data_IF_601347443148
#
_entry.id   IF_601347443148
#
_cell.length_a   1.000
_cell.length_b   1.000
_cell.length_c   1.000
_cell.angle_alpha   90.00
_cell.angle_beta   90.00
_cell.angle_gamma   90.00
#
_symmetry.space_group_name_H-M   'P 1'
#
loop_
_entity.id
_entity.type
_entity.pdbx_description
1 polymer ?
#
# COMPACT_ATOMS: atom_id res chain seq x y z
N UNK A 1 5.65 9.21 7.81
CA UNK A 1 5.15 8.29 7.10
C UNK A 1 6.46 8.14 5.75
N UNK A 2 6.53 7.11 5.48
CA UNK A 2 7.83 7.40 4.69
C UNK A 2 7.08 7.54 3.39
N UNK A 3 7.83 8.02 2.04
CA UNK A 3 6.83 8.14 0.63
C UNK A 3 7.58 7.31 -0.20
N UNK A 4 6.96 6.59 -1.23
CA UNK A 4 6.85 5.92 -2.19
C UNK A 4 8.62 5.93 -2.84
N UNK A 5 9.06 7.04 -2.80
CA UNK A 5 10.33 7.03 -3.70
C UNK A 5 11.45 7.00 -2.27
N UNK A 6 11.28 6.79 -1.29
CA UNK A 6 12.48 6.17 -0.23
C UNK A 6 12.09 5.08 -0.33
N UNK A 7 11.43 4.19 -1.27
CA UNK A 7 11.70 2.80 -1.11
C UNK A 7 12.59 1.99 -2.38
N UNK A 8 12.78 2.95 -3.01
CA UNK A 8 12.85 2.87 -4.69
C UNK A 8 14.72 1.98 -4.65
N UNK A 9 15.39 2.35 -3.18
CA UNK A 9 16.94 1.51 -2.28
C UNK A 9 16.48 -0.06 -2.86
N UNK A 10 15.72 -0.24 -1.70
CA UNK A 10 15.10 -1.68 -1.70
C UNK A 10 14.74 -2.69 -2.81
N UNK A 11 13.65 -1.48 -3.03
CA UNK A 11 13.17 -2.27 -4.66
C UNK A 11 14.87 -2.34 -5.71
N UNK A 12 15.70 -2.14 -5.61
CA UNK A 12 16.81 -2.42 -6.51
C UNK A 12 17.73 -3.07 -5.76
N UNK A 13 17.50 -3.58 -4.21
CA UNK A 13 18.25 -4.30 -4.20
C UNK A 13 18.66 -5.82 -4.55
N UNK A 14 20.11 -6.80 -4.57
CA UNK A 14 20.21 -8.22 -4.88
C UNK A 14 19.55 -8.87 -3.79
N UNK A 15 19.48 -8.34 -3.08
CA UNK A 15 18.61 -9.27 -2.31
C UNK A 15 17.04 -9.21 -2.01
N UNK A 16 16.76 -10.53 -2.19
CA UNK A 16 15.34 -10.50 -2.79
C UNK A 16 14.48 -10.25 -1.01
N UNK A 17 14.57 -10.47 -0.40
CA UNK A 17 13.92 -9.99 0.91
C UNK A 17 13.48 -8.49 1.54
N UNK A 18 14.80 -7.82 0.94
CA UNK A 18 14.16 -6.58 1.08
C UNK A 18 13.49 -6.19 -0.19
N UNK A 19 13.68 -6.83 -1.27
CA UNK A 19 12.31 -6.17 -2.61
C UNK A 19 11.03 -6.66 -2.16
N UNK A 20 10.80 -7.70 -1.39
CA UNK A 20 9.74 -7.92 -0.82
C UNK A 20 9.53 -7.23 0.36
N UNK A 21 10.23 -6.91 1.12
CA UNK A 21 9.85 -5.87 2.00
C UNK A 21 9.64 -4.65 1.46
N UNK A 22 10.27 -4.22 0.38
CA UNK A 22 9.97 -2.67 -0.10
C UNK A 22 8.60 -2.75 -0.71
N UNK A 23 8.28 -3.85 -1.73
CA UNK A 23 6.56 -4.56 -2.17
C UNK A 23 5.74 -3.79 -1.03
N UNK A 24 5.65 -4.74 0.09
CA UNK A 24 4.99 -4.35 1.52
C UNK A 24 4.78 -2.74 1.97
N UNK A 25 6.13 -1.96 1.84
CA UNK A 25 5.92 -1.24 2.55
C UNK A 25 5.71 0.11 1.23
N UNK A 26 5.34 0.00 0.13
CA UNK A 26 4.97 0.14 -1.02
C UNK A 26 3.71 0.12 -1.14
N UNK A 27 3.18 -0.98 -1.25
CA UNK A 27 1.67 -1.43 -0.91
C UNK A 27 1.35 -0.44 -0.05
N UNK A 28 1.60 -0.69 1.13
CA UNK A 28 1.04 -0.13 2.49
C UNK A 28 1.02 1.63 2.30
N UNK A 29 2.05 2.36 1.99
CA UNK A 29 1.86 3.70 1.36
C UNK A 29 0.67 4.19 0.79
N UNK A 30 0.00 3.01 -0.54
CA UNK A 30 -0.57 3.64 -1.66
C UNK A 30 -2.14 3.20 -0.66
N UNK A 31 -2.37 2.06 -0.03
CA UNK A 31 -2.93 1.90 0.67
C UNK A 31 -3.25 2.82 1.56
N UNK A 32 -2.63 3.76 2.75
CA UNK A 32 -2.75 4.32 3.14
C UNK A 32 -3.53 5.91 2.92
N UNK A 33 -2.63 6.30 1.67
CA UNK A 33 -2.90 6.95 0.93
C UNK A 33 -4.61 7.28 0.18
N UNK A 34 -4.76 5.94 -0.07
CA UNK A 34 -6.35 6.00 -0.76
C UNK A 34 -6.88 5.65 0.02
N UNK A 35 -7.01 5.36 1.27
CA UNK A 35 -7.90 5.31 2.77
C UNK A 35 -8.26 6.64 2.94
N UNK A 36 -7.26 7.58 3.31
CA UNK A 36 -7.05 9.03 3.57
C UNK A 36 -8.03 9.91 2.66
N UNK A 37 -7.69 9.55 1.28
CA UNK A 37 -8.68 10.14 -0.10
C UNK A 37 -10.20 10.03 0.07
N UNK A 38 -10.30 8.45 0.57
CA UNK A 38 -11.91 8.18 0.16
C UNK A 38 -12.20 8.28 1.65
N UNK A 39 -11.62 8.58 3.42
CA UNK A 39 -12.12 9.28 4.05
C UNK A 39 -12.31 10.63 3.96
N UNK A 40 -11.64 11.46 3.09
CA UNK A 40 -11.72 12.61 2.95
C UNK A 40 -13.08 12.74 2.04
N UNK A 41 -13.24 11.89 1.05
CA UNK A 41 -14.41 12.02 -0.13
C UNK A 41 -15.80 12.13 1.22
N UNK A 42 -15.88 11.05 1.78
CA UNK A 42 -16.63 10.04 2.44
C UNK A 42 -17.26 11.40 3.59
N UNK A 43 -16.27 12.21 4.19
CA UNK A 43 -16.78 13.48 4.75
C UNK A 43 -16.87 14.79 3.95
N UNK A 44 -16.79 14.67 2.85
CA UNK A 44 -17.25 16.33 1.99
C UNK A 44 -16.14 17.48 2.20
N UNK A 45 -15.05 16.62 2.35
CA UNK A 45 -13.59 17.39 2.57
C UNK A 45 -12.70 17.15 1.62
N UNK A 46 -12.60 16.60 0.76
CA UNK A 46 -11.85 16.11 -0.26
C UNK A 46 -11.84 17.62 -1.52
N UNK A 47 -10.45 18.14 -1.40
CA UNK A 47 -10.27 19.11 -2.51
C UNK A 47 -10.51 19.51 -4.01
N UNK A 48 -11.29 18.06 -4.13
CA UNK A 48 -11.62 17.58 -5.87
C UNK A 48 -12.53 16.44 -6.26
N UNK A 49 -12.98 16.83 -7.30
CA UNK A 49 -13.63 15.65 -7.83
C UNK A 49 -13.04 14.17 -8.45
N UNK A 50 -12.68 13.30 -7.55
CA UNK A 50 -12.80 12.01 -8.52
C UNK A 50 -13.36 12.00 -9.60
N UNK A 51 -12.90 11.70 -10.82
CA UNK A 51 -13.72 11.14 -12.12
C UNK A 51 -13.83 9.71 -11.97
N UNK A 52 -13.07 9.04 -11.07
CA UNK A 52 -13.79 7.28 -10.82
C UNK A 52 -15.13 7.27 -10.12
N UNK A 53 -16.18 6.19 -10.36
CA UNK A 53 -17.11 5.63 -9.36
C UNK A 53 -16.37 5.53 -7.88
N UNK A 54 -17.34 5.79 -7.12
CA UNK A 54 -17.01 5.27 -5.60
C UNK A 54 -16.87 4.52 -5.68
N UNK A 55 -17.25 3.18 -5.99
CA UNK A 55 -17.46 1.64 -6.29
C UNK A 55 -16.27 1.10 -6.71
N UNK A 56 -15.66 1.42 -7.65
CA UNK A 56 -14.10 1.24 -8.12
C UNK A 56 -12.92 1.51 -7.02
N UNK A 57 -12.99 2.30 -6.58
CA UNK A 57 -11.92 2.50 -5.50
C UNK A 57 -12.10 1.35 -3.66
N UNK A 58 -13.57 0.95 -4.02
CA UNK A 58 -14.37 0.41 -2.81
C UNK A 58 -13.25 -1.33 -2.95
N UNK A 59 -13.27 -1.60 -4.89
CA UNK A 59 -12.45 -2.57 -4.76
C UNK A 59 -11.21 -2.86 -4.88
N UNK A 60 -10.78 -1.27 -5.42
CA UNK A 60 -9.26 -1.10 -5.10
C UNK A 60 -8.74 -1.41 -3.79
N UNK A 61 -9.66 -0.69 -2.56
CA UNK A 61 -8.80 -0.38 -1.22
C UNK A 61 -8.76 -2.30 -0.92
N UNK A 62 -10.05 -2.68 -1.33
CA UNK A 62 -10.57 -4.06 -0.48
C UNK A 62 -9.18 -5.15 -1.13
N UNK A 63 -8.79 -4.84 -2.38
CA UNK A 63 -7.51 -5.78 -3.26
C UNK A 63 -6.59 -5.39 -2.55
N UNK A 64 -5.93 -4.44 -2.42
CA UNK A 64 -5.05 -3.87 -1.36
C UNK A 64 -4.81 -4.58 -0.23
N UNK A 65 -5.82 -4.87 0.64
CA UNK A 65 -5.93 -4.98 2.19
C UNK A 65 -5.70 -6.40 2.03
N UNK A 66 -6.05 -7.38 0.95
CA UNK A 66 -6.18 -8.34 0.54
C UNK A 66 -4.55 -9.00 0.07
N UNK A 67 -4.00 -8.20 -0.62
CA UNK A 67 -2.66 -8.05 -0.96
C UNK A 67 -1.70 -7.98 0.42
N UNK A 68 -1.99 -6.77 0.96
CA UNK A 68 -1.30 -7.03 2.23
C UNK A 68 -1.17 -8.04 3.39
N UNK A 69 -2.29 -8.45 3.51
CA UNK A 69 -2.42 -9.74 3.83
C UNK A 69 -1.78 -10.94 3.47
N UNK A 70 -1.72 -11.17 2.45
CA UNK A 70 -0.61 -12.38 1.42
C UNK A 70 0.32 -11.93 1.83
N UNK A 71 1.11 -10.58 1.69
CA UNK A 71 2.20 -10.36 2.41
C UNK A 71 3.17 -10.54 3.70
N UNK A 72 1.98 -10.62 4.38
CA UNK A 72 2.23 -10.33 6.01
C UNK A 72 2.33 -11.86 6.06
N UNK A 73 1.30 -12.65 5.55
CA UNK A 73 0.93 -14.44 5.63
C UNK A 73 2.43 -14.84 5.05
N UNK A 74 3.11 -14.10 3.75
CA UNK A 74 4.38 -14.50 3.55
C UNK A 74 5.69 -14.18 3.96
N UNK A 75 5.76 -13.21 4.68
CA UNK A 75 6.67 -12.38 5.38
C UNK A 75 6.96 -13.68 6.37
N UNK A 76 6.02 -14.12 7.30
CA UNK A 76 6.13 -14.80 8.23
C UNK A 76 6.56 -16.71 7.62
N UNK A 77 6.27 -17.31 6.75
CA UNK A 77 6.57 -18.28 6.16
C UNK A 77 7.88 -18.23 5.84
N UNK A 78 8.21 -17.19 4.97
CA UNK A 78 9.70 -16.72 4.11
C UNK A 78 10.72 -16.22 5.50
N UNK A 79 10.16 -16.01 6.61
CA UNK A 79 11.57 -15.33 7.57
C UNK A 79 11.47 -13.73 7.31
N UNK A 80 11.02 -13.23 6.66
CA UNK A 80 11.27 -11.70 5.89
C UNK A 80 10.64 -11.01 7.04
N UNK A 81 11.67 -10.03 7.28
CA UNK A 81 10.87 -8.87 8.46
C UNK A 81 10.27 -7.42 7.93
N UNK A 82 8.81 -7.32 7.97
CA UNK A 82 8.55 -6.19 7.31
C UNK A 82 8.93 -4.86 8.07
N UNK A 83 8.71 -3.79 7.83
CA UNK A 83 9.27 -2.68 7.94
C UNK A 83 7.35 -2.49 8.65
N UNK A 84 7.59 -2.07 10.11
CA UNK A 84 6.15 -1.85 10.54
C UNK A 84 5.66 -0.26 10.52
#
# INVERSE_FOLDING_TARGET
>A
MKELRETIEDMSSPDYTRRMAAEYEQLKIRFLKLKKMLEEWDYETLPFTPNCPRGLYNLQIRAMTDYLAVLEARAVIEGITLSV
#
